data_IF_908709259317
#
_entry.id   IF_908709259317
#
_cell.length_a   1.000
_cell.length_b   1.000
_cell.length_c   1.000
_cell.angle_alpha   90.00
_cell.angle_beta   90.00
_cell.angle_gamma   90.00
#
_symmetry.space_group_name_H-M   'P 1'
#
loop_
_entity.id
_entity.type
_entity.pdbx_description
1 polymer ?
#
# COMPACT_ATOMS: atom_id res chain seq x y z
N UNK A 1 5.84 10.04 -12.32
CA UNK A 1 5.37 10.71 -11.65
C UNK A 1 4.88 11.93 -12.54
N UNK A 2 6.14 12.26 -13.67
CA UNK A 2 5.46 13.66 -14.45
C UNK A 2 4.71 13.85 -15.45
N UNK A 3 4.24 12.52 -16.14
CA UNK A 3 3.47 12.41 -16.88
C UNK A 3 1.94 12.62 -16.59
N UNK A 4 1.43 12.23 -15.30
CA UNK A 4 -0.10 12.19 -15.17
C UNK A 4 -0.20 13.67 -13.90
N UNK A 5 1.26 14.51 -13.93
CA UNK A 5 1.14 15.51 -12.87
C UNK A 5 0.26 16.53 -13.14
N UNK A 6 -0.72 16.10 -12.75
CA UNK A 6 -2.13 17.53 -13.18
C UNK A 6 -1.68 19.01 -12.50
N UNK A 7 -0.60 19.39 -11.50
CA UNK A 7 -0.11 20.80 -11.48
C UNK A 7 0.19 21.35 -12.35
N UNK A 8 0.91 20.84 -13.59
CA UNK A 8 1.75 21.95 -14.61
C UNK A 8 0.81 21.74 -15.97
N UNK A 9 -0.80 21.10 -15.74
CA UNK A 9 -1.85 21.15 -16.79
C UNK A 9 -1.82 22.65 -17.09
N UNK A 10 -2.15 22.32 -18.67
CA UNK A 10 -2.10 24.01 -19.27
C UNK A 10 -3.84 24.47 -18.66
N UNK A 11 -4.17 25.50 -18.55
CA UNK A 11 -5.71 25.86 -18.21
C UNK A 11 -6.30 26.39 -19.31
N UNK A 12 -5.96 26.42 -20.60
CA UNK A 12 -6.74 26.26 -21.82
C UNK A 12 -7.52 24.13 -22.52
N UNK A 13 -8.45 24.16 -22.57
CA UNK A 13 -8.67 23.01 -22.96
C UNK A 13 -8.31 22.27 -24.27
N UNK A 14 -7.98 23.43 -25.36
CA UNK A 14 -7.47 22.51 -26.61
C UNK A 14 -5.68 22.38 -26.66
N UNK A 15 -5.44 22.84 -25.62
CA UNK A 15 -4.02 22.59 -25.09
C UNK A 15 -3.68 21.35 -24.47
N UNK A 16 -4.90 20.99 -23.63
CA UNK A 16 -4.78 20.34 -22.63
C UNK A 16 -5.41 18.81 -23.10
N UNK A 17 -6.22 18.81 -24.63
CA UNK A 17 -6.49 17.89 -25.52
C UNK A 17 -5.49 17.53 -26.09
N UNK A 18 -3.94 18.00 -26.45
CA UNK A 18 -3.12 17.72 -26.58
C UNK A 18 -1.55 17.34 -26.08
N UNK A 19 -1.73 17.77 -24.41
CA UNK A 19 -0.99 17.25 -23.88
C UNK A 19 -0.37 15.74 -23.25
N UNK A 20 0.59 16.02 -23.18
CA UNK A 20 1.27 14.62 -22.91
C UNK A 20 1.25 13.29 -23.96
N UNK A 21 0.42 13.88 -24.88
CA UNK A 21 -0.06 12.65 -26.08
C UNK A 21 1.48 11.83 -26.61
N UNK A 22 2.31 12.15 -27.21
CA UNK A 22 3.50 10.91 -27.28
C UNK A 22 4.38 10.05 -26.27
N UNK A 23 3.90 10.96 -24.99
CA UNK A 23 4.45 10.59 -23.24
C UNK A 23 3.08 9.60 -22.97
N UNK A 24 2.26 9.57 -23.58
CA UNK A 24 1.21 8.56 -22.90
C UNK A 24 1.13 6.97 -24.52
N UNK A 25 1.94 7.89 -25.56
CA UNK A 25 2.02 6.70 -27.03
C UNK A 25 3.20 6.11 -25.94
N UNK A 26 4.38 6.41 -25.59
CA UNK A 26 5.37 5.76 -25.38
C UNK A 26 4.94 5.16 -24.18
N UNK A 27 4.39 5.29 -22.77
CA UNK A 27 4.11 4.32 -21.91
C UNK A 27 3.14 3.47 -21.99
N UNK A 28 2.28 3.15 -23.00
CA UNK A 28 1.41 2.73 -23.66
C UNK A 28 1.71 1.23 -24.69
N UNK A 29 2.81 1.95 -25.32
CA UNK A 29 3.86 1.12 -25.79
C UNK A 29 4.77 0.43 -25.01
N UNK A 30 5.37 0.65 -23.98
CA UNK A 30 6.54 -0.06 -23.24
C UNK A 30 5.29 -0.53 -22.03
N UNK A 31 4.02 -0.92 -21.96
CA UNK A 31 3.39 -1.30 -21.40
C UNK A 31 2.59 -2.48 -22.06
N UNK A 32 2.52 -2.63 -23.47
CA UNK A 32 1.23 -2.74 -24.10
C UNK A 32 1.07 -4.36 -23.46
N UNK A 33 2.01 -5.38 -23.04
CA UNK A 33 1.59 -6.39 -22.64
C UNK A 33 0.72 -6.68 -21.40
N UNK A 34 0.10 -5.54 -20.83
CA UNK A 34 -0.25 -5.31 -19.69
C UNK A 34 -2.04 -4.93 -20.23
N UNK A 35 -1.92 -4.91 -21.24
CA UNK A 35 -3.49 -4.61 -22.07
C UNK A 35 -4.09 -5.49 -22.40
N UNK A 36 -5.80 -5.78 -22.96
CA UNK A 36 -6.51 -7.12 -23.29
C UNK A 36 -6.10 -6.81 -25.04
N UNK A 37 -5.95 -8.23 -25.52
CA UNK A 37 -5.80 -8.10 -26.74
C UNK A 37 -7.01 -6.83 -27.59
N UNK A 38 -6.74 -5.79 -28.69
CA UNK A 38 -7.72 -5.39 -29.37
C UNK A 38 -7.70 -3.92 -28.76
N UNK A 39 -6.88 -3.37 -27.61
CA UNK A 39 -6.83 -2.03 -27.32
C UNK A 39 -6.01 -1.54 -28.28
N UNK A 40 -6.16 -0.23 -28.50
CA UNK A 40 -5.33 0.95 -29.74
C UNK A 40 -4.45 1.88 -28.59
N UNK A 41 -3.53 2.18 -29.31
CA UNK A 41 -3.34 3.36 -29.06
C UNK A 41 -4.09 4.90 -28.85
N UNK A 42 -5.17 4.93 -30.09
CA UNK A 42 -5.76 5.64 -29.93
C UNK A 42 -7.50 5.46 -29.09
N UNK A 43 -7.31 4.19 -29.09
CA UNK A 43 -8.16 3.93 -27.49
C UNK A 43 -8.10 4.74 -26.39
N UNK A 44 -6.49 4.49 -26.39
CA UNK A 44 -5.85 5.38 -25.14
C UNK A 44 -5.66 6.82 -24.75
N UNK A 45 -5.19 7.14 -26.15
CA UNK A 45 -5.86 8.29 -26.28
C UNK A 45 -6.99 9.46 -26.33
N UNK A 46 -7.81 9.10 -26.59
CA UNK A 46 -9.09 9.30 -26.73
C UNK A 46 -9.75 9.21 -25.14
N UNK A 47 -9.58 8.08 -24.46
CA UNK A 47 -9.74 8.32 -23.07
C UNK A 47 -9.16 9.39 -22.37
N UNK A 48 -7.60 9.99 -22.43
CA UNK A 48 -6.96 10.13 -22.11
C UNK A 48 -7.68 11.56 -21.94
N UNK A 49 -7.52 12.33 -23.21
CA UNK A 49 -8.38 13.67 -23.81
C UNK A 49 -9.81 13.95 -22.96
N UNK A 50 -10.71 13.09 -22.37
CA UNK A 50 -11.54 13.06 -22.08
C UNK A 50 -11.57 13.10 -20.53
N UNK A 51 -10.90 12.82 -19.96
CA UNK A 51 -10.67 12.74 -18.84
C UNK A 51 -9.70 13.37 -17.99
N UNK A 52 -8.55 14.26 -18.38
CA UNK A 52 -7.94 15.21 -18.65
C UNK A 52 -8.51 16.60 -18.32
N UNK A 53 -10.07 16.64 -19.83
CA UNK A 53 -10.32 17.94 -19.57
C UNK A 53 -11.58 17.68 -18.36
N UNK A 54 -11.89 16.72 -18.22
CA UNK A 54 -12.77 16.49 -16.79
C UNK A 54 -12.38 16.91 -15.40
N UNK A 55 -10.76 16.35 -15.60
CA UNK A 55 -9.97 16.85 -14.32
C UNK A 55 -9.95 18.24 -14.50
N UNK A 56 -9.56 18.74 -15.70
CA UNK A 56 -9.06 19.95 -15.86
C UNK A 56 -10.13 21.26 -15.75
N UNK A 57 -11.47 20.77 -15.89
CA UNK A 57 -12.75 21.85 -15.51
C UNK A 57 -13.00 21.83 -14.45
N UNK A 58 -12.63 21.09 -13.35
CA UNK A 58 -12.98 20.67 -11.77
C UNK A 58 -11.53 21.31 -10.77
N UNK A 59 -11.74 22.49 -10.92
CA UNK A 59 -11.15 23.09 -9.20
C UNK A 59 -10.58 22.53 -8.24
N UNK A 60 -11.94 22.29 -7.97
CA UNK A 60 -11.95 21.07 -6.40
C UNK A 60 -10.78 19.25 -6.78
N UNK A 61 -10.60 19.00 -8.00
CA UNK A 61 -9.95 18.23 -8.13
C UNK A 61 -8.90 18.34 -8.53
N UNK A 62 -8.22 19.58 -9.19
CA UNK A 62 -6.89 20.26 -9.58
C UNK A 62 -6.26 20.58 -8.21
N UNK A 63 -6.69 21.11 -6.84
CA UNK A 63 -6.18 21.51 -5.56
C UNK A 63 -6.36 19.89 -5.10
N UNK A 64 -5.85 19.09 -5.42
CA UNK A 64 -6.09 17.89 -4.91
C UNK A 64 -4.25 17.35 -5.26
N UNK A 65 -4.18 16.52 -4.26
CA UNK A 65 -2.65 16.14 -3.94
C UNK A 65 -2.42 15.08 -5.30
N UNK A 66 -1.47 14.85 -5.92
CA UNK A 66 -1.43 13.46 -6.83
C UNK A 66 -1.38 12.12 -6.46
N UNK A 67 -1.25 11.67 -4.81
CA UNK A 67 -1.73 10.74 -4.51
C UNK A 67 -3.10 11.16 -3.61
N UNK A 68 -3.40 11.69 -3.62
CA UNK A 68 -5.04 11.73 -3.33
C UNK A 68 -6.02 12.48 -4.44
N UNK A 69 -5.67 12.26 -5.62
CA UNK A 69 -6.71 12.46 -6.99
C UNK A 69 -6.81 11.23 -7.64
N UNK A 70 -5.41 10.54 -7.98
CA UNK A 70 -5.38 9.81 -8.86
C UNK A 70 -6.14 7.96 -8.02
N UNK A 71 -6.02 7.75 -6.62
CA UNK A 71 -7.15 6.81 -6.00
C UNK A 71 -7.97 6.99 -5.77
N UNK A 72 -8.63 8.47 -6.21
CA UNK A 72 -10.24 8.94 -6.26
C UNK A 72 -10.64 8.36 -7.60
N UNK A 73 -10.22 9.00 -8.65
CA UNK A 73 -10.09 8.88 -9.90
C UNK A 73 -10.23 7.15 -10.46
N UNK A 74 -9.59 6.26 -9.73
CA UNK A 74 -9.57 5.17 -10.54
C UNK A 74 -11.05 4.70 -10.05
N UNK A 75 -10.98 4.91 -8.76
CA UNK A 75 -12.15 4.18 -7.87
C UNK A 75 -13.45 5.09 -8.67
N UNK A 76 -13.52 6.14 -9.04
CA UNK A 76 -15.09 6.80 -9.77
C UNK A 76 -14.88 6.33 -11.39
N UNK A 77 -13.74 6.65 -11.73
CA UNK A 77 -13.78 6.33 -13.49
C UNK A 77 -13.44 5.17 -13.76
N UNK A 78 -13.11 4.08 -13.13
CA UNK A 78 -12.36 3.40 -13.57
C UNK A 78 -12.98 1.95 -14.83
N UNK A 79 -14.76 2.23 -14.34
CA UNK A 79 -15.16 1.52 -15.66
C UNK A 79 -15.89 2.46 -16.66
N UNK A 80 -15.62 3.28 -16.95
CA UNK A 80 -15.58 4.45 -18.43
C UNK A 80 -13.99 4.72 -19.06
N UNK A 81 -12.80 5.00 -18.01
CA UNK A 81 -11.71 5.53 -18.64
C UNK A 81 -10.79 4.23 -18.29
N UNK A 82 -11.24 2.62 -18.38
CA UNK A 82 -10.28 1.95 -17.75
C UNK A 82 -8.79 1.93 -18.59
N UNK A 83 -8.53 1.95 -20.03
CA UNK A 83 -7.16 1.96 -20.49
C UNK A 83 -6.50 3.14 -20.47
N UNK A 84 -6.44 4.04 -19.88
CA UNK A 84 -5.50 5.03 -19.40
C UNK A 84 -5.64 5.26 -18.00
N UNK A 85 -6.33 4.56 -17.26
CA UNK A 85 -6.32 4.47 -15.65
C UNK A 85 -5.46 3.19 -15.42
N UNK A 86 -5.31 2.04 -16.16
CA UNK A 86 -4.43 1.09 -16.12
C UNK A 86 -3.37 1.58 -16.41
N UNK A 87 -2.96 2.59 -17.18
CA UNK A 87 -1.39 3.15 -17.07
C UNK A 87 -0.94 4.45 -15.80
N UNK A 88 -1.90 4.76 -15.39
CA UNK A 88 -1.95 5.72 -14.51
C UNK A 88 -1.63 4.34 -13.00
N UNK A 89 -2.43 3.30 -12.95
CA UNK A 89 -2.28 2.35 -11.35
C UNK A 89 -1.22 1.99 -12.03
N UNK A 90 -0.30 1.22 -13.12
CA UNK A 90 0.72 1.13 -13.50
C UNK A 90 2.19 1.91 -13.05
N UNK A 91 1.79 3.47 -13.13
CA UNK A 91 2.71 4.57 -12.96
C UNK A 91 2.54 4.94 -11.35
N UNK A 92 1.58 4.26 -10.80
CA UNK A 92 1.19 4.13 -9.45
C UNK A 92 1.90 3.33 -8.29
N UNK A 93 2.20 2.36 -9.17
CA UNK A 93 2.68 1.39 -9.10
C UNK A 93 3.96 0.58 -8.96
N UNK A 94 4.75 1.09 -9.98
CA UNK A 94 6.54 1.76 -10.32
C UNK A 94 7.02 2.56 -9.38
N UNK A 95 7.69 1.94 -8.41
CA UNK A 95 8.72 3.01 -7.52
C UNK A 95 9.94 3.88 -8.73
N UNK A 96 10.05 5.07 -8.88
CA UNK A 96 10.30 5.86 -10.38
C UNK A 96 11.34 6.18 -9.42
N UNK A 97 11.87 5.72 -8.23
CA UNK A 97 13.25 6.23 -7.29
C UNK A 97 13.96 4.91 -6.75
N UNK A 98 14.76 4.86 -6.79
CA UNK A 98 16.10 3.83 -5.83
C UNK A 98 15.48 4.49 -4.61
N UNK A 99 15.41 5.91 -4.15
CA UNK A 99 15.37 6.32 -2.60
C UNK A 99 14.18 5.45 -2.12
N UNK A 100 12.96 5.77 -2.65
CA UNK A 100 11.69 4.71 -2.35
C UNK A 100 11.85 3.31 -2.22
N UNK A 101 12.65 2.78 -3.06
CA UNK A 101 12.69 1.28 -2.81
C UNK A 101 13.55 0.57 -1.69
N UNK A 102 14.86 2.13 -1.53
CA UNK A 102 15.34 1.85 -0.17
C UNK A 102 14.57 2.00 0.85
N UNK A 103 13.85 3.10 1.09
CA UNK A 103 12.85 2.95 2.16
C UNK A 103 11.51 2.04 2.62
N UNK A 104 11.63 1.51 1.37
CA UNK A 104 10.18 -0.07 1.61
C UNK A 104 11.21 -0.79 1.71
N UNK A 105 12.62 -1.08 1.31
CA UNK A 105 13.27 -2.25 1.96
C UNK A 105 13.86 -1.55 3.55
N UNK A 106 13.70 -0.79 3.95
CA UNK A 106 14.32 -0.58 5.29
C UNK A 106 13.12 -0.81 6.16
N UNK A 107 11.90 -0.65 5.98
CA UNK A 107 10.61 -0.75 6.90
C UNK A 107 10.66 -2.04 6.63
N UNK A 108 10.77 -2.67 5.61
CA UNK A 108 10.92 -4.52 5.58
C UNK A 108 12.13 -5.04 6.37
N UNK A 109 13.36 -4.47 6.57
CA UNK A 109 14.29 -4.84 7.54
C UNK A 109 13.93 -4.39 8.71
N UNK A 110 13.34 -2.87 9.08
CA UNK A 110 12.79 -3.27 10.39
C UNK A 110 11.50 -4.08 10.80
N UNK A 111 10.94 -4.41 10.10
CA UNK A 111 10.03 -5.89 10.22
C UNK A 111 10.62 -7.00 10.71
N UNK A 112 11.23 -6.71 9.51
CA UNK A 112 11.86 -8.69 9.52
C UNK A 112 13.16 -8.68 10.80
N UNK A 113 13.54 -7.67 11.72
CA UNK A 113 14.63 -7.73 12.01
C UNK A 113 14.52 -6.90 13.68
N UNK A 114 13.75 -5.41 13.52
CA UNK A 114 13.74 -5.06 14.57
C UNK A 114 12.36 -5.50 15.55
N UNK A 115 11.38 -5.83 14.52
CA UNK A 115 10.59 -6.19 15.42
C UNK A 115 10.17 -8.09 15.91
N UNK A 116 10.90 -8.47 14.95
CA UNK A 116 11.46 -10.15 15.06
C UNK A 116 12.49 -9.74 16.34
N UNK A 117 13.31 -8.78 16.31
CA UNK A 117 14.60 -9.23 17.44
C UNK A 117 13.70 -8.60 19.07
N UNK A 118 12.65 -7.69 18.45
CA UNK A 118 11.97 -7.31 19.87
C UNK A 118 11.21 -8.35 20.58
N UNK A 119 10.52 -9.04 19.97
CA UNK A 119 9.85 -10.13 19.89
C UNK A 119 10.96 -10.89 20.96
N UNK A 120 11.89 -11.10 20.62
CA UNK A 120 12.83 -11.99 21.49
C UNK A 120 12.27 -14.04 21.45
N UNK A 121 12.35 -14.27 22.91
CA UNK A 121 11.65 -15.42 23.19
C UNK A 121 10.53 -15.65 23.17
N UNK A 122 9.60 -14.44 23.15
CA UNK A 122 8.26 -14.49 22.48
C UNK A 122 7.48 -15.13 21.77
N UNK A 123 8.73 -14.88 20.05
CA UNK A 123 8.74 -15.31 18.42
C UNK A 123 8.83 -16.82 18.72
N UNK A 124 9.07 -17.44 19.68
CA UNK A 124 9.43 -19.11 19.86
C UNK A 124 8.33 -19.37 20.22
N UNK A 125 7.32 -18.64 21.69
CA UNK A 125 6.42 -19.22 22.00
C UNK A 125 5.27 -19.16 21.30
N UNK A 126 4.94 -18.21 20.42
CA UNK A 126 4.39 -17.90 18.91
C UNK A 126 4.31 -18.75 18.19
N UNK A 127 5.37 -19.28 17.61
CA UNK A 127 5.70 -20.17 16.34
C UNK A 127 5.32 -21.33 17.26
N UNK A 128 5.34 -21.39 18.08
CA UNK A 128 5.12 -22.96 18.65
C UNK A 128 4.30 -23.06 18.85
N UNK A 129 2.90 -22.29 19.20
CA UNK A 129 1.99 -22.30 19.12
C UNK A 129 1.26 -22.58 17.84
N UNK A 130 1.53 -21.63 16.91
CA UNK A 130 1.29 -21.54 15.60
C UNK A 130 1.32 -23.04 15.00
N UNK A 131 2.41 -23.61 15.27
CA UNK A 131 2.95 -24.93 15.28
C UNK A 131 1.81 -26.46 15.48
N UNK A 132 1.68 -25.83 16.91
CA UNK A 132 0.73 -26.59 17.24
C UNK A 132 -1.07 -26.73 17.03
N UNK A 133 -1.52 -25.39 16.42
CA UNK A 133 -2.46 -24.87 16.48
C UNK A 133 -2.74 -25.32 14.38
N UNK A 134 -1.34 -26.08 13.93
CA UNK A 134 -1.64 -25.43 12.78
C UNK A 134 -2.95 -26.51 12.07
N UNK A 135 -3.09 -27.47 12.30
CA UNK A 135 -3.80 -28.53 12.36
C UNK A 135 -5.55 -27.69 12.87
N UNK A 136 -5.82 -27.14 13.52
CA UNK A 136 -7.07 -26.49 14.18
C UNK A 136 -7.42 -25.34 13.17
N UNK A 137 -8.69 -25.13 13.05
CA UNK A 137 -9.38 -23.95 12.04
C UNK A 137 -9.67 -23.29 13.24
N UNK A 138 -9.30 -21.73 12.42
CA UNK A 138 -9.38 -20.80 13.40
C UNK A 138 -10.55 -20.29 14.37
N UNK A 139 -11.93 -21.14 13.48
CA UNK A 139 -13.37 -20.92 14.47
C UNK A 139 -12.75 -22.23 16.10
N UNK A 140 -11.94 -22.56 15.75
CA UNK A 140 -11.93 -23.99 16.69
C UNK A 140 -11.04 -23.72 17.98
N UNK A 141 -10.51 -22.19 18.06
CA UNK A 141 -9.29 -22.18 18.66
C UNK A 141 -9.93 -21.44 20.39
N UNK A 142 -9.61 -21.65 21.51
CA UNK A 142 -10.71 -21.96 22.34
C UNK A 142 -9.94 -19.92 23.18
N UNK A 143 -10.35 -19.33 22.44
CA UNK A 143 -9.51 -17.85 22.70
C UNK A 143 -9.95 -17.85 24.06
N UNK A 144 -11.01 -18.09 24.54
CA UNK A 144 -11.66 -17.60 26.36
C UNK A 144 -11.37 -18.71 27.29
N UNK A 145 -10.63 -20.11 26.33
CA UNK A 145 -9.99 -20.72 27.89
C UNK A 145 -8.66 -20.63 27.87
N UNK A 146 -7.73 -19.68 27.06
CA UNK A 146 -6.63 -19.25 26.90
C UNK A 146 -6.68 -18.23 27.33
N UNK A 147 -7.83 -16.91 27.15
CA UNK A 147 -7.58 -15.63 28.31
C UNK A 147 -7.72 -15.90 29.68
N UNK A 148 -8.75 -16.71 29.77
CA UNK A 148 -9.36 -16.97 31.47
C UNK A 148 -8.03 -17.92 31.95
N UNK A 149 -7.24 -18.65 31.32
CA UNK A 149 -5.48 -19.31 31.94
C UNK A 149 -4.11 -18.62 31.73
N UNK A 150 -4.50 -17.33 30.96
CA UNK A 150 -3.67 -16.41 30.66
C UNK A 150 -4.14 -15.11 32.32
N UNK A 151 -4.81 -14.94 32.61
CA UNK A 151 -5.61 -14.02 33.73
C UNK A 151 -5.57 -14.80 35.02
N UNK A 152 -5.32 -15.75 35.37
CA UNK A 152 -5.30 -16.68 36.39
C UNK A 152 -3.37 -17.05 36.98
N UNK A 153 -2.71 -16.97 35.68
CA UNK A 153 -1.30 -16.95 35.50
C UNK A 153 -0.90 -15.82 35.40
N UNK A 154 -1.53 -15.04 35.11
CA UNK A 154 -1.00 -13.20 35.77
C UNK A 154 -0.89 -12.52 36.76
N UNK A 155 -2.17 -13.33 37.49
CA UNK A 155 -2.65 -12.65 38.91
C UNK A 155 -3.80 -11.54 39.11
N UNK A 156 -3.93 -11.28 40.06
CA UNK A 156 -4.57 -10.18 40.00
C UNK A 156 -3.69 -8.51 40.47
N UNK A 157 -2.77 -8.76 39.99
CA UNK A 157 -1.42 -7.51 39.36
C UNK A 157 -1.93 -7.20 38.52
N UNK A 158 -3.12 -5.89 38.26
CA UNK A 158 -3.11 -5.36 37.20
C UNK A 158 -1.81 -3.78 37.09
N UNK A 159 -1.64 -3.49 35.68
CA UNK A 159 -0.94 -2.85 35.49
C UNK A 159 -0.03 -1.91 36.57
N UNK A 160 -0.56 -2.17 37.48
CA UNK A 160 -0.51 -0.96 38.62
C UNK A 160 0.69 -1.73 40.07
N UNK A 161 0.98 -2.98 39.72
CA UNK A 161 1.44 -3.43 40.84
C UNK A 161 3.30 -3.65 40.62
N UNK A 162 3.85 -3.34 39.22
CA UNK A 162 5.50 -3.14 38.79
C UNK A 162 6.06 -1.75 38.77
N UNK A 163 5.33 -0.63 39.43
CA UNK A 163 6.23 0.48 39.64
C UNK A 163 6.85 0.36 40.78
N UNK A 164 7.83 -0.46 40.43
CA UNK A 164 9.35 -0.49 41.66
C UNK A 164 10.38 -1.39 41.48
N UNK A 165 9.53 -2.60 41.07
CA UNK A 165 10.61 -3.67 41.21
C UNK A 165 11.27 -3.92 40.32
N UNK A 166 12.56 -3.54 40.71
CA UNK A 166 13.92 -4.23 39.31
C UNK A 166 13.45 -5.84 39.07
N UNK A 167 13.65 -5.67 37.50
CA UNK A 167 13.80 -6.87 36.50
C UNK A 167 14.56 -7.84 37.55
N UNK A 168 13.85 -9.14 37.52
CA UNK A 168 14.42 -10.22 38.12
C UNK A 168 15.92 -10.87 37.02
N UNK A 169 17.17 -10.76 37.30
CA UNK A 169 18.38 -11.06 36.83
C UNK A 169 17.57 -12.59 36.64
N UNK A 170 17.50 -13.32 35.50
CA UNK A 170 17.75 -14.43 34.75
C UNK A 170 19.82 -15.05 34.89
N UNK A 171 19.74 -15.81 35.94
CA UNK A 171 21.50 -16.46 35.12
C UNK A 171 21.01 -17.13 34.12
N UNK A 172 21.96 -16.72 33.53
CA UNK A 172 22.93 -17.22 31.97
C UNK A 172 24.24 -18.33 32.37
N UNK A 173 23.30 -19.28 33.03
CA UNK A 173 24.55 -20.04 33.49
C UNK A 173 24.63 -20.59 31.70
N UNK A 174 26.04 -20.76 31.07
CA UNK A 174 26.03 -21.30 30.18
C UNK A 174 25.84 -23.10 29.83
#
# INVERSE_FOLDING_TARGET
>A
MAVFGHRHWPRNSAFLEEYQHDNIRLLFTTFAAFFPEGVTEDDVIEQWKEIAVEIGSSEGMLSRKFHELWPDVLVHYGEDYSDILRLVAISLLIPVDTSECERVFSVMNDLKTSERNRLGANLKNLMTWHYMAKEQACTDVPVWEILHEFRLLAGIKGRYANKGQQSPQYDTQC
#
